data_IF_586764831675
#
_entry.id   IF_586764831675
#
_cell.length_a   1.000
_cell.length_b   1.000
_cell.length_c   1.000
_cell.angle_alpha   90.00
_cell.angle_beta   90.00
_cell.angle_gamma   90.00
#
_symmetry.space_group_name_H-M   'P 1'
#
loop_
_entity.id
_entity.type
_entity.pdbx_description
1 polymer ?
#
# COMPACT_ATOMS: atom_id res chain seq x y z
N UNK A 1 4.93 6.73 -3.26
CA UNK A 1 6.26 6.65 -3.89
C UNK A 1 7.07 5.25 -3.94
N UNK A 2 7.26 4.59 -3.16
CA UNK A 2 6.84 3.12 -2.93
C UNK A 2 6.80 1.79 -4.44
N UNK A 3 5.47 2.59 -4.55
CA UNK A 3 4.22 1.87 -5.52
C UNK A 3 4.93 2.12 -7.16
N UNK A 4 5.37 3.82 -6.74
CA UNK A 4 5.71 4.31 -8.49
C UNK A 4 7.48 3.78 -8.71
N UNK A 5 7.91 3.26 -7.80
CA UNK A 5 9.61 3.07 -8.17
C UNK A 5 9.01 1.70 -8.86
N UNK A 6 8.33 0.92 -7.76
CA UNK A 6 8.21 -0.68 -8.06
C UNK A 6 7.42 -0.81 -9.80
N UNK A 7 6.46 0.27 -10.09
CA UNK A 7 6.33 0.47 -10.98
C UNK A 7 7.33 1.03 -12.43
N UNK A 8 8.08 2.00 -11.80
CA UNK A 8 9.08 2.10 -13.00
C UNK A 8 10.17 0.65 -12.87
N UNK A 9 10.29 -0.04 -12.10
CA UNK A 9 11.32 -1.12 -12.22
C UNK A 9 10.11 -2.40 -13.45
N UNK A 10 9.01 -2.35 -12.97
CA UNK A 10 7.96 -2.56 -14.17
C UNK A 10 8.16 -2.31 -15.88
N UNK A 11 7.57 -0.92 -15.60
CA UNK A 11 7.50 -0.67 -17.03
C UNK A 11 9.19 -1.05 -18.05
N UNK A 12 10.27 -0.54 -17.33
CA UNK A 12 11.43 -0.64 -17.72
C UNK A 12 11.76 -1.95 -17.94
N UNK A 13 11.19 -3.34 -17.68
CA UNK A 13 11.69 -4.41 -17.46
C UNK A 13 12.60 -5.15 -16.97
N UNK A 14 12.62 -4.74 -15.96
CA UNK A 14 13.86 -4.84 -14.82
C UNK A 14 13.11 -6.01 -13.54
N UNK A 15 11.92 -6.03 -13.94
CA UNK A 15 11.50 -7.28 -12.82
C UNK A 15 11.54 -8.03 -13.14
N UNK A 16 11.32 -8.65 -14.63
CA UNK A 16 11.28 -9.58 -15.59
C UNK A 16 9.58 -10.05 -15.42
N UNK A 17 9.58 -10.99 -15.90
CA UNK A 17 8.32 -11.84 -15.33
C UNK A 17 7.70 -11.72 -13.76
N UNK A 18 6.46 -11.48 -13.80
CA UNK A 18 6.20 -11.05 -12.39
C UNK A 18 5.69 -12.52 -12.33
N UNK A 19 5.98 -12.95 -10.98
CA UNK A 19 5.35 -14.36 -10.08
C UNK A 19 4.39 -14.34 -9.30
N UNK A 20 4.71 -12.96 -8.23
CA UNK A 20 4.05 -13.22 -7.34
C UNK A 20 3.28 -11.45 -6.57
N UNK A 21 2.30 -11.26 -6.37
CA UNK A 21 2.32 -10.02 -5.60
C UNK A 21 1.77 -10.08 -4.43
N UNK A 22 1.77 -9.80 -3.06
CA UNK A 22 2.01 -9.60 -1.99
C UNK A 22 1.80 -8.33 -1.58
N UNK A 23 0.63 -7.86 -0.97
CA UNK A 23 0.34 -6.58 -0.22
C UNK A 23 -0.26 -6.53 1.26
N UNK A 24 -0.43 -5.40 1.77
CA UNK A 24 -1.32 -5.85 3.48
C UNK A 24 -1.35 -3.87 3.86
N UNK A 25 -2.38 -4.22 4.95
CA UNK A 25 -2.64 -3.04 5.47
C UNK A 25 -3.34 -3.14 6.64
N UNK A 26 -2.44 -3.10 8.01
CA UNK A 26 -3.07 -2.85 9.25
C UNK A 26 -2.86 -1.32 9.22
N UNK A 27 -4.31 -1.61 10.14
CA UNK A 27 -4.53 0.03 11.33
C UNK A 27 -5.56 -0.20 11.90
N UNK A 28 -4.93 0.66 13.07
CA UNK A 28 -5.86 0.69 14.02
C UNK A 28 -6.64 1.40 13.82
N UNK A 29 -7.67 1.47 14.19
CA UNK A 29 -9.21 2.14 14.11
C UNK A 29 -10.32 2.47 15.07
N UNK A 30 -8.97 1.82 16.47
CA UNK A 30 -10.20 2.28 17.84
C UNK A 30 -9.80 3.69 17.75
N UNK A 31 -10.62 4.46 18.60
CA UNK A 31 -11.34 5.71 18.80
C UNK A 31 -11.98 6.22 17.82
N UNK A 32 -11.76 5.71 16.23
CA UNK A 32 -12.09 6.25 15.46
C UNK A 32 -13.81 6.99 15.00
N UNK A 33 -14.43 7.46 14.52
CA UNK A 33 -15.62 7.79 14.64
C UNK A 33 -16.60 6.40 14.51
N UNK A 34 -18.07 6.41 14.89
CA UNK A 34 -18.64 5.15 15.70
C UNK A 34 -18.89 4.55 14.81
N UNK A 35 -18.93 5.11 13.09
CA UNK A 35 -19.71 3.77 12.42
C UNK A 35 -18.52 3.45 12.11
N UNK A 36 -17.16 3.14 12.01
CA UNK A 36 -16.26 2.40 11.97
C UNK A 36 -15.86 0.95 12.93
N UNK A 37 -16.20 0.92 14.00
CA UNK A 37 -16.27 -0.38 14.68
C UNK A 37 -17.49 -1.73 13.96
N UNK A 38 -16.20 -2.63 13.92
CA UNK A 38 -17.10 -3.65 13.46
C UNK A 38 -16.94 -3.69 11.87
N UNK A 39 -16.32 -3.14 11.07
CA UNK A 39 -16.75 -2.73 9.88
C UNK A 39 -15.48 -4.09 9.37
N UNK A 40 -16.17 -4.93 8.25
CA UNK A 40 -14.90 -6.09 7.98
C UNK A 40 -13.61 -5.14 7.16
N UNK A 41 -13.02 -6.32 7.71
CA UNK A 41 -11.40 -5.61 7.43
C UNK A 41 -11.53 -5.22 5.66
N UNK A 42 -11.81 -5.87 5.10
CA UNK A 42 -11.71 -6.14 3.35
C UNK A 42 -12.96 -5.31 3.19
N UNK A 43 -13.57 -4.52 3.65
CA UNK A 43 -14.68 -3.58 3.36
C UNK A 43 -13.38 -1.62 3.23
N UNK A 44 -12.35 -2.51 3.72
CA UNK A 44 -11.62 -0.73 3.80
C UNK A 44 -10.04 -1.40 3.18
N UNK A 45 -10.48 -1.55 1.89
CA UNK A 45 -8.92 -2.75 1.57
C UNK A 45 -8.63 -1.89 0.34
N UNK A 46 -8.67 -0.57 0.13
CA UNK A 46 -8.03 0.21 -1.07
C UNK A 46 -6.79 0.10 -1.29
N UNK A 47 -5.57 0.36 -0.16
CA UNK A 47 -4.67 0.67 0.14
C UNK A 47 -3.75 -0.78 -0.05
N UNK A 48 -4.14 -2.04 -0.23
CA UNK A 48 -3.15 -3.02 -0.07
C UNK A 48 -4.49 -3.42 -1.63
N UNK A 49 -5.22 -3.53 -1.94
CA UNK A 49 -5.65 -4.08 -3.57
C UNK A 49 -5.61 -3.07 -4.26
N UNK A 50 -5.21 -1.47 -4.47
CA UNK A 50 -4.87 -0.44 -5.21
C UNK A 50 -3.55 -1.11 -5.77
N UNK A 51 -2.66 -1.51 -4.74
CA UNK A 51 -1.49 -1.63 -5.82
C UNK A 51 -1.34 -2.73 -6.28
N UNK A 52 -1.68 -3.87 -5.54
CA UNK A 52 -2.18 -5.22 -6.44
C UNK A 52 -2.20 -5.15 -7.63
N UNK A 53 -3.61 -4.47 -7.93
CA UNK A 53 -4.38 -3.75 -9.19
C UNK A 53 -3.84 -3.23 -10.38
N UNK A 54 -3.37 -1.72 -9.58
CA UNK A 54 -2.34 -1.34 -10.71
C UNK A 54 -1.18 -1.67 -11.33
N UNK A 55 -0.17 -2.54 -10.62
CA UNK A 55 1.07 -2.86 -11.15
C UNK A 55 0.48 -4.39 -11.79
N UNK A 56 -0.22 -5.17 -11.28
CA UNK A 56 -1.23 -6.12 -12.31
C UNK A 56 -1.30 -6.43 -13.63
N UNK A 57 -1.92 -5.08 -13.66
CA UNK A 57 -2.93 -4.51 -15.07
C UNK A 57 -3.76 -5.66 -15.08
N UNK A 58 -4.43 -6.55 -14.78
CA UNK A 58 -5.28 -7.53 -14.84
C UNK A 58 -6.38 -7.29 -14.07
N UNK A 59 -7.85 -7.93 -14.44
CA UNK A 59 -8.63 -7.89 -14.20
C UNK A 59 -8.77 -9.13 -13.28
N UNK A 60 -9.34 -9.08 -11.63
CA UNK A 60 -9.25 -10.50 -11.03
C UNK A 60 -10.18 -11.28 -11.23
N UNK A 61 -10.10 -12.60 -11.34
CA UNK A 61 -10.96 -13.27 -12.30
C UNK A 61 -11.55 -14.05 -10.91
N UNK A 62 -10.58 -14.28 -9.88
CA UNK A 62 -11.36 -14.82 -8.55
C UNK A 62 -10.69 -14.55 -7.79
N UNK A 63 -11.36 -14.94 -6.57
CA UNK A 63 -11.42 -14.15 -5.10
C UNK A 63 -11.69 -14.57 -4.12
N UNK A 64 -10.52 -15.17 -2.88
CA UNK A 64 -10.80 -16.08 -2.04
C UNK A 64 -10.74 -15.31 -0.70
N UNK A 65 -11.50 -15.10 -0.13
CA UNK A 65 -11.35 -14.46 1.09
C UNK A 65 -11.32 -15.19 2.65
N UNK A 66 -10.60 -15.68 3.50
CA UNK A 66 -10.62 -16.34 5.06
C UNK A 66 -10.50 -15.21 5.94
N UNK A 67 -11.37 -15.19 7.24
CA UNK A 67 -11.30 -14.56 8.35
C UNK A 67 -10.61 -15.16 9.22
N UNK A 68 -10.13 -14.36 9.83
CA UNK A 68 -8.63 -15.10 11.06
C UNK A 68 -8.87 -14.06 12.39
N UNK A 69 -8.85 -14.69 13.35
CA UNK A 69 -9.07 -14.08 14.78
C UNK A 69 -10.31 -13.49 14.98
N UNK A 70 -10.84 -13.15 16.42
CA UNK A 70 -11.75 -12.52 16.91
C UNK A 70 -11.57 -11.09 16.98
N UNK A 71 -12.69 -9.93 17.30
CA UNK A 71 -12.16 -8.90 17.78
C UNK A 71 -13.23 -8.55 19.31
N UNK A 72 -12.88 -8.04 19.79
CA UNK A 72 -13.64 -7.95 21.44
C UNK A 72 -14.70 -7.40 20.64
N UNK A 73 -15.92 -7.88 21.92
CA UNK A 73 -16.98 -7.97 21.25
C UNK A 73 -18.04 -6.25 21.53
N UNK A 74 -17.32 -5.50 22.01
CA UNK A 74 -17.51 -4.45 21.96
C UNK A 74 -17.17 -3.57 21.05
N UNK A 75 -16.72 -4.19 19.85
CA UNK A 75 -16.64 -3.72 18.40
C UNK A 75 -17.20 -4.47 17.60
N UNK A 76 -18.25 -4.99 17.98
CA UNK A 76 -18.99 -5.69 16.42
C UNK A 76 -20.08 -4.83 16.54
N UNK A 77 -20.49 -3.08 16.96
CA UNK A 77 -21.67 -2.43 16.93
C UNK A 77 -22.63 -2.80 16.15
N UNK A 78 -22.32 -2.41 14.59
CA UNK A 78 -22.37 -2.54 13.62
C UNK A 78 -22.62 -3.14 12.01
N UNK A 79 -21.52 -3.81 12.15
CA UNK A 79 -21.47 -5.04 10.91
C UNK A 79 -21.73 -6.31 11.76
N UNK A 80 -21.54 -6.77 12.77
CA UNK A 80 -21.49 -8.16 12.93
C UNK A 80 -20.87 -9.24 12.54
N UNK A 81 -19.51 -8.07 12.42
CA UNK A 81 -18.49 -8.96 11.47
C UNK A 81 -17.18 -9.09 12.92
N UNK A 82 -17.42 -10.22 13.15
CA UNK A 82 -16.07 -10.40 14.43
C UNK A 82 -14.06 -10.40 14.40
N UNK A 83 -14.26 -10.03 13.16
CA UNK A 83 -12.92 -10.77 12.30
C UNK A 83 -12.07 -9.85 12.72
N UNK A 84 -10.38 -9.87 13.39
CA UNK A 84 -9.66 -9.27 13.32
C UNK A 84 -8.93 -8.90 12.14
N UNK A 85 -8.86 -9.80 11.33
CA UNK A 85 -8.31 -10.12 10.01
C UNK A 85 -8.96 -10.86 8.52
N UNK A 86 -8.95 -10.15 7.82
CA UNK A 86 -8.83 -11.01 6.06
C UNK A 86 -7.97 -11.33 5.59
N UNK A 87 -7.56 -12.56 5.25
CA UNK A 87 -6.58 -12.56 3.88
C UNK A 87 -7.76 -12.98 2.90
N UNK A 88 -7.25 -12.50 1.91
CA UNK A 88 -7.55 -12.48 0.36
C UNK A 88 -6.68 -13.36 -0.56
N UNK A 89 -6.72 -14.21 -1.47
CA UNK A 89 -6.15 -14.52 -2.73
C UNK A 89 -7.11 -14.01 -3.83
N UNK A 90 -6.25 -13.49 -4.75
CA UNK A 90 -6.92 -12.76 -6.19
C UNK A 90 -6.08 -14.10 -7.13
N UNK A 91 -6.84 -14.03 -7.86
CA UNK A 91 -6.09 -15.05 -9.44
C UNK A 91 -6.61 -13.68 -10.66
N UNK A 92 -5.68 -13.49 -11.09
CA UNK A 92 -6.29 -12.42 -12.67
C UNK A 92 -6.29 -13.22 -13.94
N UNK A 93 -6.98 -12.67 -14.34
CA UNK A 93 -7.89 -13.07 -15.47
C UNK A 93 -6.94 -13.11 -16.50
N UNK A 94 -6.69 -14.26 -17.49
CA UNK A 94 -6.08 -14.48 -18.45
C UNK A 94 -4.36 -14.28 -17.98
N UNK A 95 -4.07 -15.04 -16.82
CA UNK A 95 -2.61 -14.81 -16.65
C UNK A 95 -2.60 -16.27 -15.86
N UNK A 96 -0.76 -15.92 -15.56
CA UNK A 96 -0.52 -16.99 -14.30
C UNK A 96 -0.49 -16.70 -12.65
N UNK A 97 -0.33 -15.12 -12.97
CA UNK A 97 -0.48 -14.64 -11.69
C UNK A 97 -1.41 -14.57 -10.51
N UNK A 98 -0.87 -14.66 -9.92
CA UNK A 98 -1.59 -14.33 -7.89
C UNK A 98 -1.05 -13.58 -7.30
N UNK A 99 -1.93 -13.18 -6.47
CA UNK A 99 -1.74 -12.02 -5.47
C UNK A 99 -2.38 -12.38 -3.84
N UNK A 100 -2.11 -11.79 -2.89
CA UNK A 100 -2.21 -12.45 -1.93
C UNK A 100 -2.60 -11.30 -1.20
N UNK A 101 -3.26 -10.63 -0.26
CA UNK A 101 -3.80 -9.63 0.32
C UNK A 101 -3.94 -9.94 2.29
N UNK A 102 -3.96 -9.26 2.50
CA UNK A 102 -4.63 -9.12 3.95
C UNK A 102 -4.69 -7.89 4.78
N UNK A 103 -6.16 -7.68 5.59
CA UNK A 103 -6.03 -6.52 5.97
C UNK A 103 -6.77 -6.65 7.94
N UNK A 104 -6.13 -5.42 8.59
CA UNK A 104 -6.41 -5.32 10.06
C UNK A 104 -6.99 -4.10 10.36
N UNK A 105 -8.16 -3.83 10.90
CA UNK A 105 -8.64 -2.46 11.90
C UNK A 105 -9.25 -2.66 13.02
N UNK A 106 -8.99 -3.63 13.70
CA UNK A 106 -9.18 -3.70 15.33
C UNK A 106 -8.13 -5.16 16.01
N UNK A 107 -7.74 -4.88 17.32
CA UNK A 107 -7.00 -5.56 18.21
C UNK A 107 -6.00 -6.43 17.48
N UNK A 108 -5.13 -5.49 16.70
CA UNK A 108 -3.89 -6.33 16.18
C UNK A 108 -2.80 -5.58 16.49
N UNK A 109 -1.36 -6.11 17.13
CA UNK A 109 -0.95 -5.06 18.22
C UNK A 109 -0.24 -4.19 17.06
N UNK A 110 -0.04 -4.58 15.83
CA UNK A 110 0.85 -3.37 14.59
C UNK A 110 -0.40 -2.68 14.55
N UNK A 111 -0.24 -1.78 15.21
CA UNK A 111 -1.02 -0.24 14.93
C UNK A 111 -1.19 0.00 12.94
N UNK A 112 0.01 0.17 12.79
CA UNK A 112 0.50 0.98 11.17
C UNK A 112 1.16 0.38 10.62
N UNK A 113 0.86 -0.32 9.20
CA UNK A 113 1.93 -0.67 8.45
C UNK A 113 0.98 -0.47 7.04
N UNK A 114 1.55 -0.15 6.01
CA UNK A 114 1.40 -0.41 4.51
C UNK A 114 2.46 -1.33 3.89
N UNK A 115 2.14 -2.33 3.05
CA UNK A 115 3.64 -2.75 2.40
C UNK A 115 2.75 -3.24 1.12
N UNK A 116 3.89 -3.50 -0.23
CA UNK A 116 3.34 -3.94 -1.08
C UNK A 116 4.78 -4.91 -1.12
N UNK A 117 4.88 -5.89 -2.18
CA UNK A 117 5.87 -6.87 -2.11
C UNK A 117 5.61 -7.65 -4.10
N UNK A 118 6.37 -7.05 -4.75
CA UNK A 118 6.89 -7.44 -6.00
C UNK A 118 7.48 -8.70 -6.11
N UNK A 119 7.47 -9.97 -6.70
CA UNK A 119 8.51 -10.82 -6.80
C UNK A 119 8.56 -11.08 -8.42
N UNK A 120 9.49 -11.02 -9.03
CA UNK A 120 9.84 -11.04 -10.10
C UNK A 120 11.01 -11.94 -10.51
N UNK A 121 11.21 -12.44 -11.92
CA UNK A 121 11.86 -13.84 -12.13
C UNK A 121 13.15 -12.95 -11.99
N UNK A 122 13.27 -11.56 -12.34
CA UNK A 122 14.89 -11.14 -12.35
C UNK A 122 14.98 -10.21 -10.87
N UNK A 123 14.09 -8.84 -10.41
CA UNK A 123 14.43 -8.70 -9.59
C UNK A 123 13.53 -8.59 -8.68
N UNK A 124 13.00 -8.98 -7.16
CA UNK A 124 11.81 -8.64 -6.41
C UNK A 124 12.15 -7.40 -5.23
N UNK A 125 10.85 -6.99 -5.14
CA UNK A 125 10.83 -5.53 -4.74
C UNK A 125 10.13 -5.79 -3.02
N UNK A 126 10.35 -5.43 -2.04
CA UNK A 126 9.76 -5.62 -0.74
C UNK A 126 10.12 -4.16 0.24
N UNK A 127 8.78 -3.80 0.27
CA UNK A 127 8.73 -2.70 1.36
C UNK A 127 9.47 -3.26 2.90
N UNK A 128 9.50 -2.00 3.65
CA UNK A 128 10.23 -2.10 4.79
C UNK A 128 9.15 -3.03 5.86
N UNK A 129 9.96 -3.78 6.89
CA UNK A 129 9.33 -4.23 8.37
C UNK A 129 8.99 -3.03 8.90
N UNK A 130 9.58 -1.95 9.13
CA UNK A 130 9.50 -0.62 9.88
C UNK A 130 9.23 0.58 9.01
N UNK A 131 8.05 0.71 9.21
CA UNK A 131 8.12 2.59 8.35
C UNK A 131 8.87 3.49 8.59
N UNK A 132 9.40 3.89 7.06
CA UNK A 132 10.78 5.00 7.15
C UNK A 132 11.89 3.93 6.90
N UNK A 133 12.24 2.68 7.04
CA UNK A 133 12.96 2.00 6.38
C UNK A 133 13.61 1.70 4.80
N UNK A 134 14.58 1.77 4.07
CA UNK A 134 15.01 1.80 2.89
C UNK A 134 14.07 0.56 2.60
N UNK A 135 13.63 0.39 0.86
CA UNK A 135 13.00 -0.91 0.33
C UNK A 135 14.19 -1.79 -0.12
N UNK A 136 13.68 -2.85 0.02
CA UNK A 136 14.65 -4.23 -0.38
C UNK A 136 14.55 -4.22 -1.74
N UNK A 137 15.95 -4.65 -2.47
CA UNK A 137 15.71 -4.99 -4.07
C UNK A 137 16.44 -6.52 -3.97
N UNK A 138 16.23 -7.13 -4.26
CA UNK A 138 16.56 -8.53 -4.80
C UNK A 138 16.40 -8.34 -6.58
N UNK A 139 18.12 -8.94 -6.50
CA UNK A 139 18.08 -8.96 -7.55
C UNK A 139 18.68 -10.87 -8.16
N UNK A 140 18.13 -11.33 -8.59
CA UNK A 140 18.34 -12.38 -9.23
C UNK A 140 19.97 -12.97 -9.34
N UNK A 141 20.79 -13.60 -9.04
CA UNK A 141 22.31 -13.96 -9.80
C UNK A 141 23.11 -15.54 -9.76
N UNK A 142 22.96 -16.04 -10.66
CA UNK A 142 23.36 -17.02 -10.81
C UNK A 142 24.73 -17.39 -11.95
N UNK A 143 25.82 -18.15 -11.12
CA UNK A 143 26.00 -19.20 -10.02
C UNK A 143 25.75 -18.26 -8.50
N UNK A 144 26.11 -17.16 -7.99
CA UNK A 144 26.59 -16.30 -6.90
C UNK A 144 25.35 -16.26 -6.12
N UNK A 145 25.42 -16.22 -4.71
CA UNK A 145 24.05 -16.11 -4.12
C UNK A 145 23.96 -14.39 -4.55
N UNK A 146 22.47 -14.33 -3.94
CA UNK A 146 21.94 -13.22 -3.97
C UNK A 146 22.43 -11.83 -3.12
N UNK A 147 22.43 -11.09 -2.86
CA UNK A 147 23.13 -9.65 -1.98
C UNK A 147 21.94 -8.54 -2.03
N UNK A 148 20.66 -8.77 -1.07
CA UNK A 148 19.57 -7.60 -0.40
C UNK A 148 20.95 -6.49 -1.15
N UNK A 149 20.04 -5.36 -2.01
CA UNK A 149 19.85 -4.28 -1.43
C UNK A 149 19.39 -3.30 -0.79
N UNK A 150 19.68 -2.51 -0.08
CA UNK A 150 18.31 -1.36 0.50
C UNK A 150 18.63 -0.02 -0.04
N UNK A 151 17.64 0.41 -0.78
CA UNK A 151 17.40 1.61 -1.94
C UNK A 151 16.44 2.66 -0.64
N UNK A 152 17.14 3.69 -1.10
CA UNK A 152 15.74 4.77 -0.75
C UNK A 152 15.09 5.33 -1.72
N UNK A 153 14.00 5.25 -1.69
CA UNK A 153 12.75 5.33 -2.39
C UNK A 153 13.39 6.70 -3.27
N UNK A 154 13.25 7.01 -4.61
CA UNK A 154 13.45 8.03 -5.12
C UNK A 154 12.09 9.05 -5.19
N UNK A 155 12.65 10.57 -5.34
CA UNK A 155 11.62 11.58 -5.25
C UNK A 155 10.86 11.48 -7.03
N UNK A 156 9.10 11.21 -6.51
CA UNK A 156 8.43 11.20 -7.42
C UNK A 156 7.63 12.35 -8.07
N UNK A 157 7.97 13.73 -7.37
CA UNK A 157 7.84 14.63 -7.95
C UNK A 157 7.77 15.58 -9.29
N UNK A 158 9.12 15.25 -9.91
CA UNK A 158 9.17 15.49 -11.14
C UNK A 158 8.14 14.97 -12.29
N UNK A 159 7.79 14.37 -11.90
CA UNK A 159 6.46 13.11 -12.62
C UNK A 159 5.14 14.12 -12.86
N UNK A 160 5.19 15.30 -11.71
CA UNK A 160 3.80 16.03 -11.46
C UNK A 160 4.29 17.80 -12.28
N UNK A 161 3.49 18.24 -12.92
CA UNK A 161 3.15 19.32 -13.24
C UNK A 161 4.06 20.39 -12.35
N UNK A 162 4.58 21.65 -12.65
CA UNK A 162 5.41 21.95 -11.63
C UNK A 162 4.97 23.16 -10.69
N UNK A 163 3.52 23.71 -10.98
CA UNK A 163 2.26 23.64 -9.96
C UNK A 163 2.33 23.19 -8.90
N UNK A 164 2.23 21.99 -9.27
CA UNK A 164 1.99 20.51 -8.37
C UNK A 164 3.04 20.14 -7.35
N UNK A 165 3.76 19.84 -8.02
CA UNK A 165 5.13 19.21 -7.73
C UNK A 165 5.61 19.55 -6.11
N UNK A 166 5.56 20.95 -5.71
CA UNK A 166 5.78 21.78 -4.34
C UNK A 166 4.50 21.05 -3.25
N UNK A 167 3.59 20.53 -3.62
CA UNK A 167 2.86 19.97 -2.92
C UNK A 167 2.71 18.54 -2.47
N UNK A 168 3.82 17.59 -2.31
CA UNK A 168 4.21 16.19 -2.37
C UNK A 168 5.11 16.57 -1.21
N UNK A 169 5.81 17.65 -0.84
CA UNK A 169 6.18 17.97 0.40
C UNK A 169 5.67 18.59 1.40
N UNK A 170 5.81 18.33 2.87
CA UNK A 170 5.23 18.85 3.89
C UNK A 170 5.51 20.47 4.05
N UNK A 171 4.69 21.55 4.45
CA UNK A 171 5.28 22.91 4.94
C UNK A 171 5.28 23.45 3.55
N UNK A 172 4.74 23.46 2.59
CA UNK A 172 4.64 24.32 1.26
C UNK A 172 3.60 25.59 1.27
N UNK A 173 2.80 24.87 2.03
CA UNK A 173 1.43 25.67 2.10
C UNK A 173 2.12 27.00 3.20
N UNK A 174 1.69 28.49 2.69
CA UNK A 174 1.55 29.36 2.96
C UNK A 174 0.37 29.82 4.29
N UNK A 175 0.70 29.72 5.21
CA UNK A 175 -0.47 30.36 6.61
C UNK A 175 -0.26 31.70 6.58
N UNK A 176 -1.11 32.40 5.43
CA UNK A 176 -0.86 33.75 5.75
C UNK A 176 -1.61 34.28 6.94
N UNK A 177 -2.77 33.57 7.16
CA UNK A 177 -3.76 34.39 7.99
C UNK A 177 -3.36 33.83 9.31
N UNK A 178 -2.39 32.48 9.92
CA UNK A 178 -1.81 31.75 10.70
C UNK A 178 -2.53 30.77 11.81
N UNK A 179 -3.39 30.48 11.05
CA UNK A 179 -4.04 29.15 11.12
C UNK A 179 -3.73 28.09 10.83
N UNK A 180 -3.38 26.82 11.51
CA UNK A 180 -2.68 25.48 11.04
C UNK A 180 -4.62 24.78 10.38
N UNK A 181 -4.61 25.09 9.11
CA UNK A 181 -5.73 24.16 8.24
C UNK A 181 -5.47 22.61 8.12
N UNK A 182 -6.05 21.63 8.45
CA UNK A 182 -5.77 20.35 8.82
C UNK A 182 -5.82 19.64 7.10
N UNK A 183 -5.83 20.46 5.97
CA UNK A 183 -5.80 20.39 4.78
C UNK A 183 -4.03 20.73 4.83
N UNK A 184 -3.76 21.50 5.23
CA UNK A 184 -1.75 21.64 4.93
C UNK A 184 -1.43 20.27 5.89
N UNK A 185 -1.85 19.67 7.08
CA UNK A 185 -1.21 18.67 7.66
C UNK A 185 -1.52 17.41 7.08
N UNK A 186 -2.66 17.09 6.09
CA UNK A 186 -2.62 16.14 4.96
C UNK A 186 -1.82 16.22 3.92
N UNK A 187 -1.32 17.17 3.38
CA UNK A 187 -0.65 17.24 2.05
C UNK A 187 0.70 16.64 2.09
N UNK A 188 1.19 16.71 3.59
CA UNK A 188 2.57 15.72 3.81
C UNK A 188 2.08 14.12 4.22
N UNK A 189 0.98 13.51 4.16
CA UNK A 189 0.22 12.24 4.88
C UNK A 189 0.23 11.73 3.28
N UNK A 190 0.54 10.32 3.98
CA UNK A 190 1.01 9.33 3.00
C UNK A 190 2.58 9.63 2.00
N UNK A 191 3.19 10.21 2.64
CA UNK A 191 4.56 10.63 1.83
C UNK A 191 4.41 11.28 0.62
N UNK A 192 3.82 12.38 0.80
CA UNK A 192 2.78 13.22 -0.25
C UNK A 192 2.58 12.59 -2.04
N UNK A 193 1.79 11.50 -1.59
CA UNK A 193 0.97 10.36 -2.08
C UNK A 193 -0.45 11.32 -3.13
N UNK A 194 -0.54 12.32 -2.03
CA UNK A 194 -1.98 12.80 -2.57
C UNK A 194 -2.16 13.29 -3.78
N UNK A 195 -0.59 14.89 -4.06
CA UNK A 195 -1.06 14.82 -5.18
C UNK A 195 -0.93 14.41 -6.54
N UNK A 196 -0.37 13.40 -6.43
CA UNK A 196 -0.02 12.04 -7.39
C UNK A 196 -1.47 11.55 -8.18
N UNK A 197 -2.39 11.34 -6.48
CA UNK A 197 -3.33 10.71 -7.22
C UNK A 197 -4.83 11.62 -7.45
N UNK A 198 -4.62 12.57 -6.85
CA UNK A 198 -5.52 13.86 -7.65
C UNK A 198 -5.15 14.59 -9.11
N UNK A 199 -3.82 13.98 -9.25
CA UNK A 199 -3.08 14.83 -10.55
C UNK A 199 -3.81 13.32 -11.61
N UNK A 200 -3.75 12.28 -11.31
CA UNK A 200 -4.19 11.35 -11.99
C UNK A 200 -5.81 10.72 -12.63
N UNK A 201 -6.40 11.88 -11.88
CA UNK A 201 -8.02 12.47 -11.51
C UNK A 201 -8.32 13.17 -12.93
N UNK A 202 -7.28 14.33 -12.77
CA UNK A 202 -8.00 15.57 -13.86
C UNK A 202 -7.16 15.08 -15.10
#
# INVERSE_FOLDING_TARGET
REFLYMKELYDNGDLGKLQFLKASHQQDMDGWPGYWPGLPPMHYATHCVGPVLGLGRHEAEYVSCFPSGTIREEMHAYYNSPFAVETTHLKFRNSDLSAQVYRSLFDVARQYRESFEVYGSEKSVEWPLIEGEPLVVHTAKKPEPEIPEKVECPDFAKLLPQEIAPFTTGGVYSNEDGEEHLSFTQGAGHGGSHPHLVHQFV
#
